data_IF_654525195464
#
_entry.id   IF_654525195464
#
_cell.length_a   1.000
_cell.length_b   1.000
_cell.length_c   1.000
_cell.angle_alpha   90.00
_cell.angle_beta   90.00
_cell.angle_gamma   90.00
#
_symmetry.space_group_name_H-M   'P 1'
#
loop_
_entity.id
_entity.type
_entity.pdbx_description
1 polymer ?
#
# COMPACT_ATOMS: atom_id res chain seq x y z
N UNK A 1 -25.22 -39.74 36.43
CA UNK A 1 -25.10 -38.76 35.57
C UNK A 1 -24.09 -38.08 35.07
N UNK A 2 -22.67 -38.19 34.81
CA UNK A 2 -21.80 -37.18 34.99
C UNK A 2 -21.80 -35.78 34.59
N UNK A 3 -21.23 -34.91 35.01
CA UNK A 3 -21.35 -33.89 34.30
C UNK A 3 -19.80 -32.85 33.99
N UNK A 4 -18.76 -34.59 33.70
CA UNK A 4 -17.33 -34.44 33.69
C UNK A 4 -17.42 -34.46 31.79
N UNK A 5 -18.28 -35.54 31.62
CA UNK A 5 -18.01 -35.33 29.87
C UNK A 5 -18.60 -34.24 29.05
N UNK A 6 -18.87 -33.60 29.30
CA UNK A 6 -19.53 -32.27 28.77
C UNK A 6 -18.64 -31.05 28.60
N UNK A 7 -17.78 -30.88 29.74
CA UNK A 7 -16.57 -29.75 29.80
C UNK A 7 -15.21 -29.92 28.74
N UNK A 8 -14.91 -31.30 28.10
CA UNK A 8 -13.89 -31.58 27.41
C UNK A 8 -14.05 -31.50 25.87
N UNK A 9 -15.29 -31.21 25.09
CA UNK A 9 -14.92 -31.18 23.75
C UNK A 9 -14.32 -29.73 22.45
N UNK A 10 -14.64 -28.78 23.65
CA UNK A 10 -13.87 -27.28 22.52
C UNK A 10 -12.05 -27.38 22.98
N UNK A 11 -11.84 -28.07 23.58
CA UNK A 11 -10.22 -28.44 23.91
C UNK A 11 -9.24 -28.90 22.99
N UNK A 12 -9.52 -29.58 21.83
CA UNK A 12 -8.89 -29.92 21.15
C UNK A 12 -9.16 -29.48 19.72
N UNK A 13 -9.54 -28.08 19.63
CA UNK A 13 -10.00 -26.99 18.65
C UNK A 13 -8.73 -25.94 18.53
N UNK A 14 -8.60 -25.56 19.97
CA UNK A 14 -7.52 -24.49 20.35
C UNK A 14 -5.82 -24.95 20.02
N UNK A 15 -5.91 -26.18 20.42
CA UNK A 15 -4.48 -26.60 20.32
C UNK A 15 -3.57 -26.78 19.05
N UNK A 16 -3.97 -26.58 18.21
CA UNK A 16 -3.80 -26.82 16.93
C UNK A 16 -3.45 -25.25 15.74
N UNK A 17 -4.68 -24.26 16.59
CA UNK A 17 -3.99 -22.89 16.54
C UNK A 17 -3.05 -22.02 17.28
N UNK A 18 -2.98 -22.65 19.00
CA UNK A 18 -1.62 -22.32 19.31
C UNK A 18 -0.66 -22.29 18.76
N UNK A 19 -0.12 -23.84 17.84
CA UNK A 19 0.95 -24.36 17.41
C UNK A 19 1.39 -23.15 15.98
N UNK A 20 0.23 -22.98 15.66
CA UNK A 20 0.26 -21.47 14.68
C UNK A 20 0.79 -20.17 14.70
N UNK A 21 0.26 -19.95 16.52
CA UNK A 21 0.54 -19.27 16.73
C UNK A 21 1.88 -18.42 17.38
N UNK A 22 2.18 -19.96 18.30
CA UNK A 22 3.60 -19.96 18.76
C UNK A 22 4.79 -19.81 17.37
N UNK A 23 4.81 -20.12 16.75
CA UNK A 23 5.61 -20.33 15.37
C UNK A 23 5.83 -18.91 14.99
N UNK A 24 5.04 -17.75 15.42
CA UNK A 24 4.92 -16.74 14.39
C UNK A 24 5.57 -16.07 15.57
N UNK A 25 5.38 -15.82 17.03
CA UNK A 25 6.12 -15.51 18.01
C UNK A 25 7.55 -15.89 18.50
N UNK A 26 7.89 -17.20 17.83
CA UNK A 26 9.17 -17.71 18.04
C UNK A 26 10.06 -16.96 17.00
N UNK A 27 9.42 -16.97 15.61
CA UNK A 27 9.77 -15.94 14.42
C UNK A 27 10.33 -14.38 14.91
N UNK A 28 9.53 -13.88 16.22
CA UNK A 28 10.12 -12.40 16.96
C UNK A 28 10.93 -12.32 17.50
N UNK A 29 10.77 -13.23 18.73
CA UNK A 29 12.01 -13.78 19.65
C UNK A 29 13.38 -14.18 18.44
N UNK A 30 13.19 -15.14 18.15
CA UNK A 30 14.11 -15.32 17.07
C UNK A 30 14.84 -14.41 15.95
N UNK A 31 14.13 -13.13 15.91
CA UNK A 31 14.83 -11.66 15.38
C UNK A 31 15.39 -11.02 16.33
N UNK A 32 14.69 -10.65 17.58
CA UNK A 32 15.47 -10.44 18.94
C UNK A 32 16.43 -11.06 19.79
N UNK A 33 16.33 -12.03 19.16
CA UNK A 33 17.80 -13.17 19.49
C UNK A 33 18.84 -13.47 18.70
N UNK A 34 19.06 -13.26 17.55
CA UNK A 34 19.62 -12.92 16.55
C UNK A 34 19.88 -11.16 16.71
N UNK A 35 18.90 -10.00 17.28
CA UNK A 35 19.92 -8.86 17.21
C UNK A 35 20.88 -9.22 18.12
N UNK A 36 20.69 -10.01 19.28
CA UNK A 36 21.55 -9.74 20.69
C UNK A 36 22.43 -10.96 21.26
N UNK A 37 22.20 -12.03 20.31
CA UNK A 37 22.97 -13.10 20.32
C UNK A 37 24.85 -12.94 19.53
N UNK A 38 25.62 -13.65 20.30
CA UNK A 38 27.16 -13.84 19.55
C UNK A 38 27.10 -14.44 18.45
N UNK A 39 26.19 -15.45 17.63
CA UNK A 39 26.04 -16.25 16.36
C UNK A 39 25.35 -14.91 15.66
N UNK A 40 24.60 -14.18 15.66
CA UNK A 40 24.59 -13.36 14.31
C UNK A 40 25.41 -12.08 14.32
N UNK A 41 26.74 -11.97 14.93
CA UNK A 41 28.13 -11.69 13.90
C UNK A 41 28.45 -12.64 12.85
N UNK A 42 28.32 -13.54 13.25
CA UNK A 42 28.75 -14.76 12.52
C UNK A 42 27.67 -14.81 11.15
N UNK A 43 26.62 -14.40 10.91
CA UNK A 43 25.42 -14.23 10.08
C UNK A 43 25.63 -12.71 9.62
N UNK A 44 26.07 -11.53 10.48
CA UNK A 44 26.65 -10.31 9.62
C UNK A 44 28.21 -10.43 8.91
N UNK A 45 28.69 -11.16 9.38
CA UNK A 45 29.49 -11.92 8.78
C UNK A 45 28.77 -12.13 7.27
N UNK A 46 27.87 -12.87 6.93
CA UNK A 46 27.59 -13.60 5.75
C UNK A 46 26.90 -12.20 5.17
N UNK A 47 26.49 -11.25 5.58
CA UNK A 47 25.87 -9.85 5.09
C UNK A 47 26.99 -9.35 5.07
N UNK A 48 28.44 -9.86 4.39
CA UNK A 48 29.52 -9.33 4.05
C UNK A 48 30.21 -7.91 4.35
N UNK A 49 29.41 -7.47 5.08
CA UNK A 49 30.29 -6.68 6.02
C UNK A 49 31.43 -6.32 6.57
N UNK A 50 31.84 -7.28 6.79
CA UNK A 50 33.26 -7.96 7.35
C UNK A 50 34.17 -9.14 6.14
N UNK A 51 33.32 -9.37 5.33
CA UNK A 51 33.73 -10.05 3.72
C UNK A 51 34.14 -8.84 3.13
N UNK A 52 35.33 -8.55 2.52
CA UNK A 52 35.91 -7.91 2.02
C UNK A 52 34.95 -7.55 0.07
N UNK A 53 34.37 -8.76 -0.13
CA UNK A 53 33.92 -8.86 -0.96
C UNK A 53 32.43 -8.00 -1.29
N UNK A 54 32.02 -8.01 0.05
CA UNK A 54 30.61 -7.29 0.01
C UNK A 54 30.51 -6.12 0.53
N UNK A 55 31.97 -5.22 0.85
CA UNK A 55 32.30 -3.72 0.95
C UNK A 55 32.57 -3.50 -0.27
N UNK A 56 33.15 -4.28 -0.89
CA UNK A 56 33.39 -3.78 -2.31
C UNK A 56 32.42 -4.07 -2.98
N UNK A 57 31.80 -4.84 -3.05
CA UNK A 57 29.79 -4.82 -3.91
C UNK A 57 29.75 -3.52 -3.51
N UNK A 58 29.73 -2.61 -2.27
CA UNK A 58 28.89 -1.88 -1.99
C UNK A 58 29.71 -0.43 -2.95
N UNK A 59 31.11 -0.48 -2.58
CA UNK A 59 31.78 0.65 -3.68
C UNK A 59 31.49 0.23 -5.06
N UNK A 60 31.74 -0.55 -5.47
CA UNK A 60 30.95 -1.08 -7.01
C UNK A 60 29.67 0.32 -6.90
N UNK A 61 29.11 -0.62 -6.08
CA UNK A 61 27.34 0.15 -6.44
C UNK A 61 27.43 2.24 -5.88
N UNK A 62 28.16 2.29 -4.86
CA UNK A 62 28.98 3.88 -5.04
C UNK A 62 29.25 4.21 -6.12
N UNK A 63 30.39 3.39 -6.49
CA UNK A 63 30.89 3.58 -7.89
C UNK A 63 30.07 4.15 -9.08
N UNK A 64 28.97 3.08 -9.41
CA UNK A 64 28.02 3.13 -10.43
C UNK A 64 26.86 4.10 -9.77
N UNK A 65 26.45 4.46 -9.09
CA UNK A 65 25.84 5.92 -8.63
C UNK A 65 26.38 7.18 -8.99
N UNK A 66 27.93 6.76 -8.49
CA UNK A 66 28.64 8.45 -8.56
C UNK A 66 29.25 8.72 -10.19
N UNK A 67 29.24 7.74 -10.91
CA UNK A 67 29.64 7.87 -11.81
C UNK A 67 28.53 9.08 -13.16
N UNK A 68 29.54 9.64 -13.73
CA UNK A 68 28.86 11.25 -14.11
C UNK A 68 27.45 11.14 -15.13
N UNK A 69 27.22 9.56 -15.66
CA UNK A 69 25.78 9.94 -16.08
C UNK A 69 24.69 9.64 -15.67
N UNK A 70 25.02 9.24 -13.99
CA UNK A 70 24.29 8.54 -13.25
C UNK A 70 23.50 9.75 -12.23
N UNK A 71 22.89 9.65 -11.43
CA UNK A 71 22.23 11.11 -10.67
C UNK A 71 23.34 11.81 -9.65
N UNK A 72 24.17 10.99 -8.83
CA UNK A 72 25.08 11.25 -7.82
C UNK A 72 25.94 11.99 -8.67
N UNK A 73 26.65 11.43 -9.65
CA UNK A 73 27.50 12.17 -10.64
C UNK A 73 27.46 13.27 -11.66
N UNK A 74 25.99 13.74 -11.89
CA UNK A 74 25.06 14.95 -12.51
C UNK A 74 25.00 16.03 -11.12
N UNK A 75 25.37 15.39 -9.89
CA UNK A 75 24.71 16.38 -8.78
C UNK A 75 26.19 16.69 -8.47
N UNK A 76 27.38 15.91 -8.20
CA UNK A 76 28.45 16.16 -8.00
C UNK A 76 29.45 16.59 -8.66
N UNK A 77 29.00 16.93 -10.46
CA UNK A 77 30.27 17.38 -11.36
C UNK A 77 30.04 18.69 -11.15
N UNK A 78 31.26 19.40 -11.15
CA UNK A 78 31.27 20.75 -11.33
C UNK A 78 30.35 21.51 -11.57
N UNK A 79 29.97 22.52 -11.53
CA UNK A 79 28.64 23.33 -11.43
C UNK A 79 27.36 22.46 -11.03
N UNK A 80 27.34 21.13 -10.70
CA UNK A 80 26.44 20.75 -10.34
C UNK A 80 25.10 21.22 -9.17
N UNK A 81 24.00 20.46 -8.84
CA UNK A 81 23.78 21.02 -7.60
C UNK A 81 24.07 20.79 -6.17
N UNK A 82 24.68 19.45 -5.94
CA UNK A 82 25.78 19.43 -4.64
C UNK A 82 27.00 20.18 -4.87
N UNK A 83 27.43 20.47 -5.78
CA UNK A 83 28.74 21.05 -5.58
C UNK A 83 28.57 22.85 -5.38
N UNK A 84 27.49 23.26 -6.00
CA UNK A 84 27.14 24.43 -5.80
C UNK A 84 26.74 24.55 -3.78
N UNK A 85 25.97 23.77 -3.73
CA UNK A 85 25.62 23.44 -1.94
C UNK A 85 26.55 23.58 -0.96
N UNK A 86 27.88 22.88 -1.91
CA UNK A 86 28.81 22.61 -1.26
C UNK A 86 30.20 23.43 -0.93
N UNK A 87 30.13 24.27 -2.25
CA UNK A 87 30.93 25.44 -2.66
C UNK A 87 31.18 26.35 -1.84
N UNK A 88 32.48 26.98 -1.63
CA UNK A 88 32.43 28.03 -1.08
C UNK A 88 31.56 29.40 -0.90
N UNK A 89 31.10 29.77 0.43
CA UNK A 89 29.70 30.53 0.52
C UNK A 89 28.91 29.40 -0.02
N UNK A 90 28.36 28.72 -0.17
CA UNK A 90 26.98 27.85 -0.62
C UNK A 90 26.53 28.08 0.79
N UNK A 91 25.01 26.96 0.56
CA UNK A 91 23.89 27.45 1.31
C UNK A 91 24.39 26.74 2.42
N UNK A 92 25.37 24.96 2.34
CA UNK A 92 25.67 24.19 3.75
C UNK A 92 26.28 25.00 4.21
N UNK A 93 27.34 25.85 3.63
CA UNK A 93 28.16 26.76 4.78
C UNK A 93 27.69 27.67 5.38
N UNK A 94 26.83 28.61 4.72
CA UNK A 94 26.10 29.27 5.06
C UNK A 94 24.94 29.19 6.73
N UNK A 95 24.51 27.83 6.69
CA UNK A 95 23.61 27.13 7.55
C UNK A 95 24.39 26.57 8.63
N UNK A 96 25.60 26.04 8.12
CA UNK A 96 26.82 25.87 9.43
C UNK A 96 27.82 26.64 9.63
N UNK A 97 27.48 27.73 9.40
CA UNK A 97 28.34 28.53 9.86
C UNK A 97 27.98 29.29 11.19
N UNK A 98 29.09 29.65 11.72
CA UNK A 98 29.08 30.53 13.20
C UNK A 98 27.53 31.40 13.15
N UNK A 99 26.75 30.90 13.61
CA UNK A 99 25.78 32.06 14.21
C UNK A 99 24.27 31.45 12.73
N UNK A 100 24.73 31.14 12.00
CA UNK A 100 23.71 30.84 11.08
C UNK A 100 22.91 30.05 11.93
N UNK A 101 21.80 29.29 10.67
CA UNK A 101 20.70 28.54 11.31
C UNK A 101 20.95 27.46 12.06
N UNK A 102 21.44 26.38 11.66
CA UNK A 102 22.10 25.23 12.34
C UNK A 102 22.74 25.18 13.61
N UNK A 103 23.65 26.29 13.60
CA UNK A 103 24.17 26.34 14.78
C UNK A 103 24.10 27.10 15.98
N UNK A 104 22.50 28.25 15.45
CA UNK A 104 21.89 28.78 16.51
C UNK A 104 20.75 27.62 16.78
N UNK A 105 20.36 26.75 16.26
CA UNK A 105 19.54 25.39 16.43
C UNK A 105 19.86 24.42 17.70
N UNK A 106 21.12 24.44 17.48
CA UNK A 106 22.48 23.01 17.97
C UNK A 106 22.84 23.80 19.52
N UNK A 107 23.40 24.91 19.08
CA UNK A 107 24.40 25.94 20.56
C UNK A 107 23.12 25.59 21.69
N UNK A 108 23.93 25.95 22.42
CA UNK A 108 23.20 26.03 23.88
C UNK A 108 21.97 26.60 24.34
N UNK A 109 21.01 26.02 24.64
CA UNK A 109 19.57 26.78 24.67
C UNK A 109 18.82 27.14 23.22
N UNK A 110 19.07 26.48 22.36
CA UNK A 110 18.88 26.02 21.46
C UNK A 110 17.33 25.68 21.06
N UNK A 111 16.83 26.02 19.77
CA UNK A 111 15.40 25.11 19.78
C UNK A 111 15.64 23.66 19.81
N UNK A 112 16.55 23.23 19.25
CA UNK A 112 17.27 21.24 19.04
C UNK A 112 16.75 21.42 20.78
N UNK A 113 17.69 22.27 21.23
CA UNK A 113 18.07 21.35 23.03
C UNK A 113 16.56 21.47 23.90
N UNK A 114 15.94 23.05 23.62
CA UNK A 114 14.53 22.74 23.87
C UNK A 114 13.30 22.12 23.65
N UNK A 115 13.61 21.48 22.54
CA UNK A 115 12.58 20.50 22.23
C UNK A 115 13.06 19.37 22.75
N UNK A 116 14.58 19.00 22.93
CA UNK A 116 14.87 17.91 23.60
C UNK A 116 14.74 17.92 25.16
N UNK A 117 14.83 19.09 26.00
CA UNK A 117 14.63 19.05 27.25
C UNK A 117 13.60 18.18 27.47
N UNK A 118 13.95 17.93 29.40
CA UNK A 118 12.36 17.14 29.92
C UNK A 118 11.22 18.56 29.81
N UNK A 119 9.99 17.76 29.31
CA UNK A 119 9.15 18.61 29.49
C UNK A 119 8.80 19.25 27.84
N UNK A 120 9.78 19.38 27.50
CA UNK A 120 10.16 19.81 25.50
C UNK A 120 9.10 19.11 24.61
N UNK A 121 9.38 19.78 23.67
CA UNK A 121 8.13 19.42 22.55
C UNK A 121 8.43 17.85 22.07
N UNK A 122 9.54 17.62 22.26
CA UNK A 122 9.79 16.46 21.47
C UNK A 122 9.76 15.24 22.80
N UNK A 123 9.84 15.23 24.06
CA UNK A 123 9.62 14.82 24.83
C UNK A 123 8.30 14.67 25.24
N UNK A 124 7.83 15.76 24.88
CA UNK A 124 5.73 15.38 25.08
C UNK A 124 5.04 14.28 23.49
N UNK A 125 5.94 14.74 22.65
CA UNK A 125 5.50 13.84 21.46
C UNK A 125 5.77 12.39 21.76
N UNK A 126 6.96 11.75 22.22
CA UNK A 126 7.26 10.59 22.43
C UNK A 126 6.94 10.00 23.87
N UNK A 127 6.56 10.97 24.47
CA UNK A 127 5.99 10.76 26.02
C UNK A 127 5.17 9.37 25.68
N UNK A 128 4.55 8.74 26.91
CA UNK A 128 4.27 7.27 27.38
C UNK A 128 2.21 7.89 26.67
N UNK A 129 2.18 7.26 26.30
CA UNK A 129 0.34 7.90 25.15
C UNK A 129 0.20 9.52 25.17
N UNK A 130 1.44 9.63 24.14
CA UNK A 130 2.27 10.97 23.18
C UNK A 130 1.29 10.64 22.20
N UNK A 131 1.87 11.90 21.40
CA UNK A 131 0.92 12.09 19.87
C UNK A 131 1.59 11.05 19.59
N UNK A 132 2.64 10.33 18.95
CA UNK A 132 3.70 9.85 18.12
C UNK A 132 3.10 8.36 18.51
N UNK A 133 3.28 8.24 19.94
CA UNK A 133 2.49 6.35 20.31
C UNK A 133 1.36 6.33 19.88
N UNK A 134 0.09 7.19 20.44
CA UNK A 134 -0.88 7.13 20.19
C UNK A 134 -1.14 7.42 18.08
N UNK A 135 -0.19 7.94 17.56
CA UNK A 135 -0.06 7.68 16.01
C UNK A 135 0.26 6.59 15.68
N UNK A 136 0.83 5.58 16.32
CA UNK A 136 1.72 4.56 16.15
C UNK A 136 1.10 3.03 16.82
N UNK A 137 0.28 3.28 17.72
CA UNK A 137 -0.84 2.77 18.32
C UNK A 137 -1.82 1.17 17.32
N UNK A 138 -2.12 0.06 17.83
CA UNK A 138 -2.76 -0.50 16.92
C UNK A 138 -4.57 0.24 16.80
N UNK A 139 -4.62 0.15 15.83
CA UNK A 139 -5.95 0.71 15.93
C UNK A 139 -5.57 2.36 15.34
N UNK A 140 -5.06 2.98 15.37
CA UNK A 140 -4.47 4.34 15.24
C UNK A 140 -4.56 4.64 14.31
N UNK A 141 -4.38 5.86 13.73
CA UNK A 141 -4.62 6.69 12.43
C UNK A 141 -3.22 5.56 11.28
N UNK A 142 -2.76 5.70 11.45
CA UNK A 142 -1.49 5.48 11.01
C UNK A 142 -2.18 3.56 10.04
N UNK A 143 -2.30 2.94 11.34
CA UNK A 143 -2.53 1.46 10.99
C UNK A 143 -4.08 1.55 10.10
N UNK A 144 -4.92 2.48 10.23
CA UNK A 144 -6.31 2.67 9.62
C UNK A 144 -5.59 3.05 8.24
N UNK A 145 -4.47 3.70 8.37
CA UNK A 145 -4.35 4.62 6.78
C UNK A 145 -3.72 2.95 5.89
N UNK A 146 -2.62 2.30 6.35
CA UNK A 146 -2.05 0.93 6.04
C UNK A 146 -3.07 0.19 5.71
N UNK A 147 -4.09 -0.13 6.75
CA UNK A 147 -5.60 -1.16 6.09
C UNK A 147 -6.41 -0.66 5.01
N UNK A 148 -6.47 0.90 4.64
CA UNK A 148 -7.36 1.17 3.82
C UNK A 148 -6.37 0.90 2.65
N UNK A 149 -5.33 0.91 2.57
CA UNK A 149 -4.32 0.97 1.80
C UNK A 149 -3.99 -0.43 0.90
N UNK A 150 -4.43 -1.84 2.50
CA UNK A 150 -4.32 -2.97 1.99
C UNK A 150 -5.70 -3.39 0.95
N UNK A 151 -6.51 -2.58 1.44
CA UNK A 151 -7.90 -2.58 1.11
C UNK A 151 -8.41 -2.28 0.00
N UNK A 152 -7.66 -0.80 -0.81
CA UNK A 152 -8.19 -0.42 -2.08
C UNK A 152 -6.69 -1.14 -3.13
N UNK A 153 -5.16 -2.02 -2.75
CA UNK A 153 -4.59 -2.82 -3.54
C UNK A 153 -5.33 -4.18 -3.42
N UNK A 154 -6.22 -4.54 -2.47
CA UNK A 154 -7.12 -6.00 -2.87
C UNK A 154 -8.32 -5.32 -4.09
N UNK A 155 -8.63 -4.04 -4.36
CA UNK A 155 -9.88 -3.85 -5.15
C UNK A 155 -9.49 -4.16 -6.56
N UNK A 156 -7.86 -3.85 -6.51
CA UNK A 156 -7.26 -3.55 -7.87
C UNK A 156 -7.62 -4.68 -8.96
N UNK A 157 -7.57 -6.17 -8.69
CA UNK A 157 -7.66 -7.03 -9.41
C UNK A 157 -9.05 -7.14 -9.23
N UNK A 158 -10.33 -6.92 -8.62
CA UNK A 158 -11.79 -7.04 -9.32
C UNK A 158 -12.03 -5.68 -10.16
N UNK A 159 -10.91 -4.71 -10.15
CA UNK A 159 -11.34 -3.39 -11.28
C UNK A 159 -10.72 -3.93 -12.50
N UNK A 160 -9.56 -5.11 -12.58
CA UNK A 160 -9.12 -5.61 -14.11
C UNK A 160 -10.34 -6.42 -14.68
N UNK A 161 -11.00 -7.38 -13.50
CA UNK A 161 -11.86 -8.30 -13.54
C UNK A 161 -13.14 -7.57 -14.38
N UNK A 162 -13.62 -6.78 -13.60
CA UNK A 162 -14.58 -6.05 -14.60
C UNK A 162 -14.65 -5.07 -16.05
N UNK A 163 -13.51 -4.43 -16.24
CA UNK A 163 -12.89 -4.55 -17.83
C UNK A 163 -13.18 -5.43 -18.70
N UNK A 164 -12.48 -6.74 -18.06
CA UNK A 164 -12.41 -8.05 -19.24
C UNK A 164 -14.12 -8.25 -19.48
N UNK A 165 -14.83 -7.91 -18.54
CA UNK A 165 -16.49 -8.60 -18.19
C UNK A 165 -17.04 -7.06 -19.18
N UNK A 166 -16.71 -5.96 -19.21
CA UNK A 166 -17.06 -5.16 -20.37
C UNK A 166 -16.76 -4.90 -21.65
N UNK A 167 -15.37 -5.41 -21.78
CA UNK A 167 -15.29 -5.77 -23.19
C UNK A 167 -15.77 -6.70 -23.89
N UNK A 168 -16.29 -7.51 -23.29
CA UNK A 168 -17.23 -9.11 -23.55
C UNK A 168 -18.65 -8.79 -23.11
N UNK A 169 -19.16 -7.35 -23.10
CA UNK A 169 -20.28 -7.28 -23.05
C UNK A 169 -20.25 -6.63 -24.17
N UNK A 170 -19.95 -5.53 -24.35
CA UNK A 170 -19.91 -4.39 -25.58
C UNK A 170 -19.75 -5.61 -27.02
N UNK A 171 -18.49 -6.38 -26.70
CA UNK A 171 -18.69 -7.65 -28.34
C UNK A 171 -19.79 -7.96 -28.71
N UNK A 172 -20.59 -8.42 -27.39
CA UNK A 172 -22.08 -9.29 -27.50
C UNK A 172 -22.97 -8.16 -28.12
N UNK A 173 -23.25 -7.37 -27.44
CA UNK A 173 -24.15 -6.05 -27.79
C UNK A 173 -23.37 -5.61 -29.09
N UNK A 174 -22.43 -5.61 -29.81
CA UNK A 174 -21.89 -5.33 -31.11
C UNK A 174 -23.35 -6.61 -32.04
N UNK A 175 -22.71 -7.75 -31.74
CA UNK A 175 -23.18 -9.24 -32.23
C UNK A 175 -24.69 -9.22 -32.16
N UNK A 176 -25.11 -8.97 -30.81
CA UNK A 176 -27.05 -8.61 -31.17
C UNK A 176 -27.08 -7.24 -31.70
N UNK A 177 -26.77 -6.17 -31.67
CA UNK A 177 -26.92 -4.96 -32.89
C UNK A 177 -27.08 -5.79 -34.07
N UNK A 178 -25.92 -6.15 -34.70
CA UNK A 178 -25.92 -6.75 -36.08
C UNK A 178 -26.68 -7.54 -36.08
N UNK A 179 -27.07 -8.26 -35.35
CA UNK A 179 -28.59 -9.23 -35.88
C UNK A 179 -29.68 -8.49 -35.80
N UNK A 180 -30.11 -7.96 -34.90
CA UNK A 180 -31.56 -7.12 -34.43
C UNK A 180 -31.50 -6.05 -35.53
N UNK A 181 -30.68 -5.31 -36.23
CA UNK A 181 -30.77 -4.51 -37.69
C UNK A 181 -31.47 -4.87 -38.66
N UNK A 182 -31.21 -6.66 -39.33
CA UNK A 182 -31.86 -6.63 -40.66
C UNK A 182 -33.28 -7.15 -39.96
N UNK A 183 -33.70 -7.40 -38.50
CA UNK A 183 -35.11 -7.81 -38.11
C UNK A 183 -35.92 -6.99 -37.69
N UNK A 184 -35.49 -5.75 -37.63
CA UNK A 184 -35.90 -4.77 -37.59
C UNK A 184 -36.88 -3.77 -38.70
N UNK A 185 -35.51 -4.07 -39.89
CA UNK A 185 -35.81 -4.23 -41.32
C UNK A 185 -36.67 -4.54 -42.19
N UNK A 186 -37.09 -5.63 -41.91
CA UNK A 186 -38.04 -6.88 -41.82
C UNK A 186 -39.44 -6.25 -40.87
N UNK A 187 -39.34 -5.87 -39.95
CA UNK A 187 -40.73 -5.30 -39.00
C UNK A 187 -41.18 -4.04 -39.86
N UNK A 188 -40.00 -3.37 -40.44
CA UNK A 188 -40.77 -1.93 -40.79
C UNK A 188 -40.77 -2.19 -42.39
N UNK A 189 -41.04 -3.38 -42.77
CA UNK A 189 -41.51 -4.06 -44.35
C UNK A 189 -42.78 -4.82 -44.17
N UNK A 190 -43.23 -4.90 -42.68
CA UNK A 190 -44.64 -5.25 -42.68
C UNK A 190 -45.54 -4.53 -43.69
N UNK A 191 -46.91 -5.33 -43.96
CA UNK A 191 -47.89 -3.94 -44.41
C UNK A 191 -48.90 -3.99 -43.27
N UNK A 192 -49.17 -2.62 -42.98
CA UNK A 192 -49.60 -1.96 -41.81
C UNK A 192 -51.15 -2.87 -42.12
N UNK A 193 -51.72 -3.40 -43.12
CA UNK A 193 -52.82 -4.27 -42.96
C UNK A 193 -52.42 -5.49 -41.98
N UNK A 194 -52.07 -6.32 -41.12
CA UNK A 194 -52.06 -6.74 -40.34
C UNK A 194 -52.26 -6.14 -39.12
N UNK A 195 -51.71 -4.75 -38.85
CA UNK A 195 -51.90 -4.55 -37.69
C UNK A 195 -53.42 -3.99 -37.18
N UNK A 196 -54.25 -4.18 -38.46
CA UNK A 196 -55.51 -3.77 -38.36
C UNK A 196 -56.47 -5.07 -38.07
N UNK A 197 -56.23 -6.06 -37.87
CA UNK A 197 -57.34 -6.90 -37.58
C UNK A 197 -58.16 -7.05 -36.16
N UNK A 198 -57.60 -6.11 -35.03
CA UNK A 198 -58.28 -6.19 -33.75
C UNK A 198 -59.39 -5.33 -33.51
N UNK A 199 -59.80 -4.85 -34.59
CA UNK A 199 -60.72 -3.81 -34.02
C UNK A 199 -62.29 -3.81 -35.31
N UNK A 200 -62.77 -4.68 -35.55
CA UNK A 200 -64.42 -4.44 -36.27
C UNK A 200 -64.63 -6.03 -36.44
N UNK A 201 -65.51 -6.26 -35.55
CA UNK A 201 -67.30 -7.38 -36.07
C UNK A 201 -67.73 -7.52 -34.62
N UNK A 202 -67.99 -6.62 -33.90
CA UNK A 202 -69.57 -6.88 -32.72
C UNK A 202 -71.00 -6.27 -33.23
N UNK A 203 -71.21 -7.11 -34.34
CA UNK A 203 -72.84 -6.47 -34.49
C UNK A 203 -73.64 -7.42 -34.81
N UNK A 204 -75.00 -8.24 -34.65
CA UNK A 204 -76.09 -9.04 -34.73
C UNK A 204 -75.83 -10.50 -34.44
N UNK A 205 -76.46 -11.11 -34.08
CA UNK A 205 -78.04 -10.88 -33.71
C UNK A 205 -78.47 -12.24 -33.52
N UNK A 206 -79.76 -12.13 -32.30
CA UNK A 206 -81.00 -13.10 -32.06
C UNK A 206 -80.90 -14.91 -33.13
N UNK A 207 -81.42 -15.85 -33.02
CA UNK A 207 -83.15 -16.38 -32.38
C UNK A 207 -83.25 -17.09 -31.20
N UNK A 208 -84.31 -17.69 -31.51
CA UNK A 208 -85.18 -17.83 -30.58
C UNK A 208 -86.07 -18.81 -29.02
N UNK A 209 -86.47 -18.33 -27.93
CA UNK A 209 -86.87 -19.59 -27.45
C UNK A 209 -87.86 -18.55 -25.93
#
# INVERSE_FOLDING_TARGET
MNLASALAFPLRVGLTAADTALGIAESVIGTVRVAVSPATYETLGAVGLTDTRGTLGLLQQVSELASDNRPLGHALRPGGPLDRLLAPGGAVERLLAPGGIVDTAIKPGGVVERALTEGGVLDVLLSERGALERLLAEGGPLDQIVSLSETLAQLTPGIQQMHLSIDLLQETVELLRGAVGPLGDLAGKLPGRWLRSGGASGKGELPPG
#
